data_IF_110458482222
#
_entry.id   IF_110458482222
#
_cell.length_a   1.000
_cell.length_b   1.000
_cell.length_c   1.000
_cell.angle_alpha   90.00
_cell.angle_beta   90.00
_cell.angle_gamma   90.00
#
_symmetry.space_group_name_H-M   'P 1'
#
loop_
_entity.id
_entity.type
_entity.pdbx_description
1 polymer ?
#
# COMPACT_ATOMS: atom_id res chain seq x y z
N UNK A 1 41.93 100.87 -9.65
CA UNK A 1 40.90 100.69 -10.58
C UNK A 1 40.51 99.90 -11.52
N UNK A 2 40.17 98.81 -11.46
CA UNK A 2 38.77 98.15 -11.35
C UNK A 2 38.27 98.11 -12.91
N UNK A 3 38.14 96.97 -12.94
CA UNK A 3 36.64 96.34 -13.46
C UNK A 3 36.49 96.20 -15.03
N UNK A 4 36.08 95.11 -15.70
CA UNK A 4 35.02 93.93 -15.48
C UNK A 4 34.85 93.04 -16.94
N UNK A 5 34.73 91.81 -16.83
CA UNK A 5 34.05 91.07 -18.06
C UNK A 5 34.31 90.70 -18.85
N UNK A 6 35.03 89.77 -19.39
CA UNK A 6 34.46 88.82 -20.60
C UNK A 6 35.00 87.43 -19.94
N UNK A 7 33.86 86.64 -19.21
CA UNK A 7 33.08 85.44 -19.29
C UNK A 7 33.89 84.05 -19.88
N UNK A 8 34.34 83.43 -19.05
CA UNK A 8 34.02 82.26 -19.47
C UNK A 8 33.74 81.22 -20.20
N UNK A 9 34.77 80.27 -20.77
CA UNK A 9 34.95 78.65 -21.22
C UNK A 9 35.88 78.29 -20.58
N UNK A 10 34.69 77.43 -19.13
CA UNK A 10 34.92 75.91 -18.54
C UNK A 10 34.46 74.93 -20.23
N UNK A 11 35.51 74.28 -20.17
CA UNK A 11 34.43 72.77 -21.26
C UNK A 11 34.66 71.80 -20.07
N UNK A 12 33.60 71.51 -19.08
CA UNK A 12 33.98 70.65 -18.32
C UNK A 12 32.68 69.50 -19.18
N UNK A 13 32.92 68.67 -19.55
CA UNK A 13 32.22 67.32 -20.33
C UNK A 13 31.84 66.64 -18.93
N UNK A 14 30.73 66.82 -17.82
CA UNK A 14 30.05 65.81 -17.25
C UNK A 14 28.81 64.79 -17.61
N UNK A 15 29.45 64.30 -18.39
CA UNK A 15 28.97 62.75 -18.09
C UNK A 15 27.61 62.50 -17.45
N UNK A 16 26.47 62.56 -17.19
CA UNK A 16 25.67 62.28 -16.63
C UNK A 16 24.65 61.07 -17.80
N UNK A 17 24.21 59.88 -17.63
CA UNK A 17 23.37 59.11 -18.04
C UNK A 17 23.90 57.44 -17.30
N UNK A 18 23.24 57.46 -16.14
CA UNK A 18 23.16 55.79 -15.40
C UNK A 18 21.72 55.65 -15.05
N UNK A 19 21.28 56.68 -14.83
CA UNK A 19 20.18 56.21 -13.82
C UNK A 19 18.50 55.19 -14.42
N UNK A 20 18.80 55.42 -15.61
CA UNK A 20 17.13 54.84 -16.49
C UNK A 20 17.35 53.60 -16.05
N UNK A 21 18.82 52.66 -16.78
CA UNK A 21 19.04 51.08 -16.58
C UNK A 21 18.72 50.35 -15.31
N UNK A 22 19.19 50.44 -13.93
CA UNK A 22 18.21 50.13 -13.03
C UNK A 22 16.97 49.98 -12.77
N UNK A 23 16.35 50.61 -13.07
CA UNK A 23 14.63 50.76 -12.70
C UNK A 23 14.41 49.72 -14.02
N UNK A 24 14.48 49.84 -14.88
CA UNK A 24 14.04 48.53 -16.23
C UNK A 24 14.33 47.59 -16.22
N UNK A 25 15.89 46.81 -15.11
CA UNK A 25 16.42 45.93 -14.89
C UNK A 25 15.60 45.42 -13.52
N UNK A 26 15.43 46.02 -12.46
CA UNK A 26 14.60 45.67 -11.45
C UNK A 26 13.05 45.02 -12.06
N UNK A 27 12.16 46.37 -12.86
CA UNK A 27 11.13 45.47 -13.65
C UNK A 27 11.22 44.29 -14.36
N UNK A 28 12.12 43.92 -15.13
CA UNK A 28 12.56 42.84 -15.87
C UNK A 28 12.56 41.67 -15.03
N UNK A 29 13.27 42.23 -14.05
CA UNK A 29 13.56 40.66 -12.75
C UNK A 29 12.44 40.46 -12.29
N UNK A 30 11.17 41.18 -11.86
CA UNK A 30 10.23 41.49 -11.31
C UNK A 30 9.51 40.34 -12.16
N UNK A 31 9.12 41.02 -13.30
CA UNK A 31 8.64 40.11 -14.32
C UNK A 31 8.75 38.06 -15.05
N UNK A 32 10.22 38.41 -14.80
CA UNK A 32 11.05 37.10 -14.48
C UNK A 32 10.71 36.56 -13.65
N UNK A 33 10.63 36.64 -12.19
CA UNK A 33 9.98 36.04 -11.09
C UNK A 33 8.42 35.44 -11.37
N UNK A 34 7.76 36.82 -11.47
CA UNK A 34 6.20 36.76 -11.81
C UNK A 34 5.99 35.35 -12.74
N UNK A 35 6.49 35.42 -13.77
CA UNK A 35 6.81 34.09 -14.84
C UNK A 35 7.42 33.09 -13.88
N UNK A 36 7.84 32.78 -13.46
CA UNK A 36 8.58 31.80 -13.01
C UNK A 36 7.27 30.74 -11.60
N UNK A 37 7.11 31.95 -11.02
CA UNK A 37 5.86 31.62 -10.25
C UNK A 37 4.77 31.06 -10.52
N UNK A 38 4.53 31.92 -12.20
CA UNK A 38 3.12 31.10 -12.74
C UNK A 38 3.07 29.99 -13.23
N UNK A 39 4.81 30.00 -13.84
CA UNK A 39 4.87 28.91 -14.47
C UNK A 39 4.74 27.82 -13.72
N UNK A 40 5.46 27.87 -12.45
CA UNK A 40 5.76 26.76 -11.21
C UNK A 40 4.34 26.00 -11.04
N UNK A 41 3.43 27.49 -10.55
CA UNK A 41 2.41 27.35 -10.06
C UNK A 41 1.17 26.10 -11.13
N UNK A 42 1.62 26.51 -12.51
CA UNK A 42 0.98 25.94 -13.43
C UNK A 42 1.23 24.56 -13.70
N UNK A 43 2.15 24.32 -13.47
CA UNK A 43 2.81 23.10 -13.41
C UNK A 43 2.72 22.11 -12.28
N UNK A 44 2.06 22.90 -10.88
CA UNK A 44 2.02 22.13 -9.34
C UNK A 44 0.62 22.08 -9.96
N UNK A 45 -0.51 22.43 -10.61
CA UNK A 45 -1.89 22.40 -10.80
C UNK A 45 -2.19 21.44 -12.07
N UNK A 46 -1.08 21.76 -12.78
CA UNK A 46 -1.21 20.67 -14.10
C UNK A 46 -0.69 18.98 -13.55
N UNK A 47 0.18 18.95 -13.04
CA UNK A 47 0.70 17.89 -11.80
C UNK A 47 -0.71 17.60 -11.41
N UNK A 48 -1.46 18.24 -10.43
CA UNK A 48 -2.45 17.91 -9.70
C UNK A 48 -3.72 17.25 -10.08
N UNK A 49 -3.68 17.91 -11.04
CA UNK A 49 -5.05 17.54 -12.41
C UNK A 49 -4.55 15.93 -12.49
N UNK A 50 -3.42 15.83 -13.60
CA UNK A 50 -2.52 14.67 -13.76
C UNK A 50 -2.95 13.63 -12.86
N UNK A 51 -2.25 13.93 -11.32
CA UNK A 51 -2.67 13.22 -10.36
C UNK A 51 -4.12 12.86 -9.90
N UNK A 52 -5.39 13.87 -10.30
CA UNK A 52 -6.36 13.63 -9.43
C UNK A 52 -6.98 12.41 -9.97
N UNK A 53 -6.76 12.26 -11.42
CA UNK A 53 -7.46 11.10 -12.31
C UNK A 53 -7.29 10.06 -11.76
N UNK A 54 -5.57 9.38 -11.68
CA UNK A 54 -5.70 8.37 -11.06
C UNK A 54 -6.15 7.66 -9.97
N UNK A 55 -5.85 9.14 -8.83
CA UNK A 55 -6.50 8.59 -7.90
C UNK A 55 -7.87 7.98 -7.73
N UNK A 56 -8.62 8.45 -8.41
CA UNK A 56 -9.99 8.56 -8.66
C UNK A 56 -10.33 7.00 -8.78
N UNK A 57 -9.29 6.66 -9.71
CA UNK A 57 -9.83 4.61 -10.10
C UNK A 57 -9.34 3.60 -9.64
N UNK A 58 -8.38 3.67 -8.43
CA UNK A 58 -8.11 2.57 -7.59
C UNK A 58 -9.08 2.92 -6.00
N UNK A 59 -9.26 4.09 -5.75
CA UNK A 59 -9.98 4.40 -4.57
C UNK A 59 -11.52 3.61 -4.59
N UNK A 60 -11.61 3.06 -3.40
CA UNK A 60 -12.97 2.61 -3.44
C UNK A 60 -13.23 2.38 -1.80
N UNK A 61 -14.51 3.16 -1.10
CA UNK A 61 -14.96 3.31 0.28
C UNK A 61 -15.08 1.72 0.23
N UNK A 62 -14.52 1.21 1.39
CA UNK A 62 -15.22 -0.57 1.91
C UNK A 62 -16.61 -0.26 2.48
N UNK A 63 -17.21 0.74 2.86
CA UNK A 63 -18.34 0.60 3.36
C UNK A 63 -19.02 0.27 4.64
N UNK A 64 -17.61 -0.61 5.04
CA UNK A 64 -17.63 -1.36 6.45
C UNK A 64 -17.65 -0.74 7.52
N UNK A 65 -17.74 -0.95 9.01
CA UNK A 65 -18.23 -0.12 9.85
C UNK A 65 -16.43 0.05 10.59
N UNK A 66 -15.98 1.26 10.58
CA UNK A 66 -14.77 1.56 10.99
C UNK A 66 -14.87 1.76 12.60
N UNK A 67 -13.99 1.05 13.07
CA UNK A 67 -14.00 0.60 14.54
C UNK A 67 -12.93 2.30 15.22
N UNK A 68 -12.60 3.01 14.43
CA UNK A 68 -12.01 4.20 14.69
C UNK A 68 -11.65 5.18 13.52
N UNK A 69 -11.28 6.05 13.51
CA UNK A 69 -10.66 7.19 12.44
C UNK A 69 -9.38 6.94 11.91
N UNK A 70 -9.61 6.21 10.93
CA UNK A 70 -8.50 5.75 10.37
C UNK A 70 -7.64 7.17 9.90
N UNK A 71 -7.97 8.31 9.18
CA UNK A 71 -7.23 9.40 8.84
C UNK A 71 -6.69 9.75 10.45
N UNK A 72 -7.27 9.97 11.46
CA UNK A 72 -6.51 10.28 12.32
C UNK A 72 -5.65 9.29 12.91
N UNK A 73 -5.66 8.30 12.82
CA UNK A 73 -4.60 7.46 13.13
C UNK A 73 -3.18 7.44 12.18
N UNK A 74 -2.82 8.02 11.04
CA UNK A 74 -2.02 8.47 10.23
C UNK A 74 -1.58 9.88 10.33
N UNK A 75 -2.15 11.13 10.33
CA UNK A 75 -2.06 11.90 11.04
C UNK A 75 -1.52 11.84 11.93
N UNK A 76 -1.82 11.13 13.54
CA UNK A 76 -1.18 11.54 14.70
C UNK A 76 0.09 10.06 15.39
N UNK A 77 0.60 9.72 13.50
CA UNK A 77 1.28 8.30 13.73
C UNK A 77 0.94 7.55 15.00
N UNK A 78 0.06 7.15 14.95
CA UNK A 78 -0.33 5.90 15.53
C UNK A 78 0.13 4.56 14.79
N UNK A 79 -0.04 3.54 15.59
CA UNK A 79 0.00 1.72 15.05
C UNK A 79 -1.39 1.94 14.08
N UNK A 80 -1.10 1.54 12.91
CA UNK A 80 -2.71 1.57 11.90
C UNK A 80 -2.33 -0.70 11.31
N UNK A 81 -3.83 -0.55 10.74
CA UNK A 81 -4.02 -1.88 9.95
C UNK A 81 -4.30 -1.92 8.93
N UNK A 82 -4.15 -2.82 7.91
CA UNK A 82 -4.37 -2.81 6.71
C UNK A 82 -4.66 -4.56 6.75
N UNK A 83 -5.88 -4.51 5.94
CA UNK A 83 -6.27 -5.94 5.13
C UNK A 83 -5.49 -6.37 3.94
N UNK A 84 -5.08 -7.32 3.61
CA UNK A 84 -4.26 -7.76 2.43
C UNK A 84 -5.15 -8.35 1.89
N UNK A 85 -5.68 -8.41 0.47
CA UNK A 85 -6.78 -9.22 -0.35
C UNK A 85 -6.01 -9.73 -1.37
N UNK A 86 -6.27 -10.88 -1.67
CA UNK A 86 -5.74 -11.63 -2.94
C UNK A 86 -7.03 -12.23 -3.26
N UNK A 87 -7.47 -11.99 -4.69
CA UNK A 87 -8.49 -12.58 -5.54
C UNK A 87 -7.42 -12.74 -7.15
N UNK A 88 -8.02 -14.43 -7.26
CA UNK A 88 -7.85 -14.92 -8.68
C UNK A 88 -8.44 -14.35 -9.79
N UNK A 89 -9.42 -13.72 -9.65
CA UNK A 89 -10.53 -13.33 -10.43
C UNK A 89 -9.87 -11.41 -11.30
N UNK A 90 -9.63 -11.57 -12.58
CA UNK A 90 -9.44 -10.81 -13.88
C UNK A 90 -10.02 -9.66 -12.71
N UNK A 91 -9.65 -8.31 -13.56
CA UNK A 91 -9.78 -7.13 -13.65
C UNK A 91 -11.25 -6.58 -12.59
N UNK A 92 -10.94 -5.64 -12.12
CA UNK A 92 -11.62 -4.95 -10.95
C UNK A 92 -12.35 -4.06 -11.19
N UNK A 93 -13.36 -5.18 -11.93
CA UNK A 93 -14.93 -3.90 -12.12
C UNK A 93 -15.87 -5.30 -13.10
N UNK A 94 -15.52 -6.25 -13.35
CA UNK A 94 -16.63 -7.54 -13.91
C UNK A 94 -17.94 -7.46 -12.66
N UNK A 95 -18.45 -7.79 -12.99
CA UNK A 95 -20.31 -8.56 -12.34
C UNK A 95 -19.98 -9.65 -11.52
N UNK A 96 -19.06 -10.35 -11.75
CA UNK A 96 -18.85 -11.61 -11.18
C UNK A 96 -17.78 -11.55 -10.02
N UNK A 97 -18.00 -11.73 -8.51
CA UNK A 97 -17.44 -11.49 -7.62
C UNK A 97 -16.67 -12.58 -7.28
N UNK A 98 -15.70 -12.62 -7.43
CA UNK A 98 -14.93 -13.77 -7.02
C UNK A 98 -14.57 -14.49 -6.12
N UNK A 99 -13.31 -15.22 -5.22
CA UNK A 99 -12.63 -15.55 -4.04
C UNK A 99 -11.82 -14.85 -3.82
N UNK A 100 -11.83 -14.63 -2.29
CA UNK A 100 -10.19 -13.75 -1.73
C UNK A 100 -9.62 -15.60 -1.58
N UNK A 101 -8.08 -15.69 -2.16
CA UNK A 101 -7.55 -16.57 -1.99
C UNK A 101 -6.13 -16.34 -1.02
N UNK A 102 -5.97 -15.20 -1.00
CA UNK A 102 -5.29 -14.70 0.00
C UNK A 102 -5.67 -13.48 1.38
N UNK A 103 -5.81 -13.33 2.11
CA UNK A 103 -6.46 -13.16 3.08
C UNK A 103 -5.21 -13.13 4.11
N UNK A 104 -4.70 -11.41 4.21
CA UNK A 104 -3.59 -11.28 5.47
C UNK A 104 -4.00 -10.24 6.13
N UNK A 105 -3.96 -10.25 7.73
CA UNK A 105 -3.70 -9.07 8.35
C UNK A 105 -2.75 -8.23 8.90
N UNK A 106 -2.30 -6.81 8.07
CA UNK A 106 -0.38 -6.22 8.78
C UNK A 106 -1.08 -5.29 9.86
N UNK A 107 -0.64 -5.06 10.57
CA UNK A 107 -0.05 -4.16 11.56
C UNK A 107 1.22 -3.21 11.53
N UNK A 108 1.25 -2.00 11.22
CA UNK A 108 2.07 -1.04 10.73
C UNK A 108 2.74 -0.36 12.28
N UNK A 109 3.13 -0.55 12.95
CA UNK A 109 3.85 0.33 14.25
C UNK A 109 5.18 1.16 14.15
N UNK A 110 4.94 2.38 13.98
CA UNK A 110 5.73 3.70 13.94
C UNK A 110 6.33 3.88 15.08
N UNK A 111 6.10 3.52 16.22
CA UNK A 111 6.79 3.65 17.76
C UNK A 111 7.37 2.62 18.14
N UNK A 112 7.28 1.60 17.84
CA UNK A 112 8.04 0.29 17.89
C UNK A 112 8.86 -0.22 17.11
N UNK A 113 9.03 0.52 15.75
CA UNK A 113 9.33 0.04 14.43
C UNK A 113 9.14 -0.98 13.64
N UNK A 114 8.08 -1.92 14.39
CA UNK A 114 7.84 -2.93 13.84
C UNK A 114 6.28 -3.46 13.40
N UNK A 115 6.49 -4.28 12.25
CA UNK A 115 5.63 -4.59 11.42
C UNK A 115 4.88 -6.10 11.17
N UNK A 116 3.53 -6.50 11.82
CA UNK A 116 3.02 -7.98 12.19
C UNK A 116 2.07 -7.68 10.97
N UNK A 117 2.63 -9.50 9.80
CA UNK A 117 1.76 -9.57 9.34
C UNK A 117 1.41 -10.82 9.66
N UNK A 118 0.01 -11.72 9.28
CA UNK A 118 -0.80 -12.74 10.00
C UNK A 118 -1.53 -13.09 9.09
N UNK A 119 -1.50 -14.00 7.78
CA UNK A 119 -2.01 -14.92 7.39
C UNK A 119 -3.22 -15.80 7.74
N UNK A 120 -4.70 -15.64 7.19
CA UNK A 120 -6.11 -16.29 7.76
C UNK A 120 -6.01 -17.19 6.38
N UNK A 121 -6.39 -18.58 6.82
CA UNK A 121 -6.52 -19.78 6.00
C UNK A 121 -7.76 -19.36 5.01
N UNK A 122 -7.83 -19.11 3.97
CA UNK A 122 -9.32 -19.10 3.22
C UNK A 122 -10.20 -20.12 3.61
N UNK A 123 -9.65 -21.11 3.56
CA UNK A 123 -10.98 -22.27 4.22
C UNK A 123 -11.43 -22.11 5.66
N UNK A 124 -10.81 -20.97 6.20
CA UNK A 124 -10.91 -20.81 8.50
C UNK A 124 -12.82 -20.71 8.51
N UNK A 125 -13.17 -21.35 9.08
CA UNK A 125 -14.32 -21.50 9.60
C UNK A 125 -14.59 -20.05 10.62
N UNK A 126 -15.95 -19.07 9.51
CA UNK A 126 -16.10 -18.17 10.40
C UNK A 126 -17.71 -18.01 9.94
N UNK A 127 -18.42 -16.64 11.10
CA UNK A 127 -19.78 -16.30 10.88
C UNK A 127 -19.57 -15.49 10.63
N UNK A 128 -20.48 -14.55 8.70
CA UNK A 128 -20.26 -13.73 8.31
C UNK A 128 -21.60 -12.62 8.95
N UNK A 129 -21.21 -11.66 9.13
CA UNK A 129 -21.85 -10.77 10.18
C UNK A 129 -22.96 -9.97 9.53
N UNK A 130 -22.94 -9.61 7.80
CA UNK A 130 -24.17 -9.18 7.43
C UNK A 130 -24.67 -10.24 6.24
N UNK A 131 -24.40 -12.02 6.36
CA UNK A 131 -25.17 -12.58 5.66
C UNK A 131 -25.10 -14.26 6.64
N UNK A 132 -25.63 -13.78 8.26
CA UNK A 132 -25.90 -14.79 8.47
C UNK A 132 -26.35 -16.13 8.50
N UNK A 133 -27.65 -16.03 7.55
CA UNK A 133 -28.24 -17.33 6.66
C UNK A 133 -26.89 -18.08 5.61
N UNK A 134 -25.76 -17.60 5.51
CA UNK A 134 -25.16 -18.97 5.02
C UNK A 134 -23.74 -19.41 5.94
N UNK A 135 -24.12 -18.94 7.17
CA UNK A 135 -23.18 -19.17 8.30
C UNK A 135 -23.18 -20.22 9.22
N UNK A 136 -22.35 -21.44 9.22
CA UNK A 136 -21.20 -20.97 9.44
C UNK A 136 -19.82 -21.34 8.00
N UNK A 137 -19.53 -20.18 7.03
CA UNK A 137 -18.93 -20.44 6.09
C UNK A 137 -17.01 -20.34 6.19
N UNK A 138 -16.95 -20.28 4.86
CA UNK A 138 -15.00 -20.32 4.84
C UNK A 138 -15.00 -18.41 4.36
N UNK A 139 -13.94 -18.55 5.51
CA UNK A 139 -14.01 -16.82 5.27
C UNK A 139 -13.54 -16.29 3.81
N UNK A 140 -12.95 -16.88 3.10
CA UNK A 140 -12.97 -16.71 1.52
C UNK A 140 -14.67 -16.35 0.98
N UNK A 141 -15.34 -16.82 1.08
CA UNK A 141 -16.67 -16.39 0.30
C UNK A 141 -17.38 -15.22 1.20
N UNK A 142 -16.69 -14.41 2.22
CA UNK A 142 -16.67 -13.34 2.84
C UNK A 142 -16.84 -12.11 1.53
N UNK A 143 -15.73 -12.42 0.74
CA UNK A 143 -16.14 -11.59 -0.26
C UNK A 143 -16.73 -11.74 -1.90
N UNK A 144 -17.45 -13.06 -1.75
CA UNK A 144 -18.38 -13.62 -2.34
C UNK A 144 -19.66 -13.21 -2.29
N UNK A 145 -19.94 -13.05 -1.38
CA UNK A 145 -21.41 -12.54 -0.62
C UNK A 145 -21.65 -11.15 -0.27
N UNK A 146 -20.43 -10.58 0.55
CA UNK A 146 -20.63 -8.93 0.61
C UNK A 146 -19.52 -8.06 0.25
N UNK A 147 -18.53 -8.43 -0.91
CA UNK A 147 -17.37 -7.94 -1.42
C UNK A 147 -16.47 -7.78 0.07
N UNK A 148 -15.82 -6.05 -0.34
CA UNK A 148 -14.60 -5.58 0.84
C UNK A 148 -15.17 -5.54 2.43
N UNK A 149 -16.24 -5.01 1.57
CA UNK A 149 -17.17 -4.76 3.57
C UNK A 149 -17.77 -6.00 4.26
N UNK A 150 -18.32 -7.02 3.43
CA UNK A 150 -18.38 -8.12 4.72
C UNK A 150 -17.12 -9.07 4.63
N UNK A 151 -16.01 -8.72 4.36
CA UNK A 151 -14.97 -9.62 4.82
C UNK A 151 -13.80 -8.94 6.09
N UNK A 152 -13.99 -6.96 5.61
CA UNK A 152 -13.74 -6.78 6.40
C UNK A 152 -14.24 -6.47 8.03
N UNK A 153 -15.81 -6.55 8.13
CA UNK A 153 -16.40 -7.12 9.09
C UNK A 153 -16.09 -8.10 9.80
N UNK A 154 -16.10 -9.44 8.90
CA UNK A 154 -16.11 -10.76 9.42
C UNK A 154 -14.75 -10.44 10.11
N UNK A 155 -13.48 -10.34 9.62
CA UNK A 155 -12.31 -10.25 10.10
C UNK A 155 -12.09 -9.13 11.35
N UNK A 156 -12.97 -8.62 11.61
CA UNK A 156 -12.89 -7.34 12.90
C UNK A 156 -14.07 -7.89 13.85
N UNK A 157 -14.68 -8.71 13.61
CA UNK A 157 -15.20 -9.58 14.80
C UNK A 157 -15.00 -11.05 15.02
N UNK A 158 -14.62 -11.43 14.14
CA UNK A 158 -13.43 -13.04 14.16
C UNK A 158 -12.49 -12.83 14.92
N UNK A 159 -11.53 -11.44 14.71
CA UNK A 159 -10.19 -11.26 15.34
C UNK A 159 -10.47 -10.24 16.86
N UNK A 160 -11.32 -9.55 16.66
CA UNK A 160 -11.78 -8.11 17.47
C UNK A 160 -10.43 -7.39 17.18
N UNK A 161 -10.07 -7.11 16.37
CA UNK A 161 -8.94 -5.61 16.09
C UNK A 161 -9.83 -5.12 14.68
N UNK A 162 -9.42 -3.92 15.02
CA UNK A 162 -9.57 -2.79 13.89
C UNK A 162 -9.30 -3.19 13.28
N UNK A 163 -9.55 -2.94 11.44
CA UNK A 163 -9.37 -2.61 10.04
C UNK A 163 -8.98 -1.06 9.92
N UNK A 164 -7.84 -0.37 9.49
CA UNK A 164 -8.58 0.82 9.42
C UNK A 164 -8.82 1.21 8.10
N UNK A 165 -7.93 0.15 6.90
CA UNK A 165 -7.75 0.20 5.81
C UNK A 165 -7.48 -0.98 4.99
N UNK A 166 -7.91 -1.40 3.71
CA UNK A 166 -8.03 -2.44 2.89
C UNK A 166 -7.12 -2.44 1.80
N UNK A 167 -6.42 -3.36 1.05
CA UNK A 167 -5.94 -3.38 -0.38
C UNK A 167 -6.55 -4.29 -1.07
N UNK A 168 -7.04 -4.58 -2.04
CA UNK A 168 -7.26 -5.76 -2.82
C UNK A 168 -6.67 -5.78 -3.94
N UNK A 169 -5.94 -6.90 -4.82
CA UNK A 169 -5.29 -7.04 -5.29
C UNK A 169 -5.35 -8.33 -6.32
N UNK A 170 -5.03 -8.50 -7.57
CA UNK A 170 -5.32 -9.76 -8.23
C UNK A 170 -3.83 -10.01 -8.36
N UNK A 171 -4.07 -11.16 -9.33
CA UNK A 171 -2.70 -11.59 -9.50
C UNK A 171 -2.37 -11.02 -10.89
N UNK A 172 -2.85 -10.27 -12.07
CA UNK A 172 -2.22 -9.32 -12.54
C UNK A 172 -1.69 -7.89 -12.10
N UNK A 173 -2.14 -7.60 -11.15
CA UNK A 173 -1.80 -6.42 -10.02
C UNK A 173 -0.67 -6.84 -9.74
N UNK A 174 -0.73 -7.89 -8.90
CA UNK A 174 0.78 -8.66 -8.52
C UNK A 174 1.71 -8.60 -8.87
N UNK A 175 1.49 -8.83 -10.40
CA UNK A 175 2.13 -9.10 -11.25
C UNK A 175 3.21 -8.01 -11.73
N UNK A 176 2.22 -7.00 -12.04
CA UNK A 176 2.85 -5.32 -12.74
C UNK A 176 3.43 -4.78 -11.62
N UNK A 177 2.96 -5.22 -10.30
CA UNK A 177 3.63 -4.19 -8.90
C UNK A 177 5.24 -4.51 -8.65
N UNK A 178 5.48 -5.87 -8.92
CA UNK A 178 6.81 -6.42 -8.90
C UNK A 178 7.64 -6.02 -10.29
N UNK A 179 7.33 -5.62 -11.37
CA UNK A 179 8.29 -5.82 -12.25
C UNK A 179 7.85 -3.92 -12.14
N UNK A 180 7.11 -3.16 -11.93
CA UNK A 180 7.57 -1.94 -11.75
C UNK A 180 8.56 -1.30 -10.75
N UNK A 181 8.92 -2.24 -9.55
CA UNK A 181 9.68 -2.22 -8.76
C UNK A 181 11.42 -2.74 -8.97
N UNK A 182 11.51 -3.51 -10.38
CA UNK A 182 12.14 -3.92 -11.00
C UNK A 182 12.45 -5.52 -9.90
N UNK A 183 11.59 -6.14 -9.72
CA UNK A 183 11.51 -7.27 -8.86
C UNK A 183 12.08 -7.33 -7.57
N UNK A 184 11.34 -8.81 -7.12
CA UNK A 184 12.15 -8.64 -5.68
C UNK A 184 12.91 -9.85 -5.26
N UNK A 185 13.59 -9.61 -4.43
CA UNK A 185 14.57 -10.82 -3.99
C UNK A 185 13.52 -11.99 -2.50
N UNK A 186 13.76 -13.21 -2.79
CA UNK A 186 13.52 -14.36 -1.76
C UNK A 186 14.52 -15.17 -1.85
N UNK A 187 14.33 -15.86 -0.72
CA UNK A 187 14.95 -17.17 -0.27
C UNK A 187 13.77 -17.88 -0.78
N UNK A 188 13.48 -19.19 -0.86
CA UNK A 188 13.15 -20.04 -0.99
C UNK A 188 12.84 -21.16 -0.03
N UNK A 189 11.73 -21.68 0.94
CA UNK A 189 11.66 -22.16 2.00
C UNK A 189 11.49 -23.49 1.97
N UNK A 190 12.01 -24.48 0.65
CA UNK A 190 11.32 -25.51 -0.42
C UNK A 190 11.96 -25.62 -1.39
N UNK A 191 12.38 -26.94 -1.84
CA UNK A 191 12.54 -27.35 -3.43
C UNK A 191 11.24 -28.14 -4.06
N UNK A 192 10.94 -26.65 -5.05
CA UNK A 192 9.75 -27.35 -5.78
C UNK A 192 10.01 -26.97 -7.39
N UNK A 193 9.51 -27.75 -8.49
CA UNK A 193 9.25 -27.24 -10.16
C UNK A 193 7.67 -27.07 -9.87
N UNK A 194 7.07 -25.82 -10.80
CA UNK A 194 6.26 -26.06 -10.91
C UNK A 194 6.28 -24.07 -11.88
N UNK A 195 5.30 -25.14 -12.92
CA UNK A 195 4.97 -24.51 -14.55
C UNK A 195 6.27 -24.06 -14.92
N UNK A 196 7.21 -25.00 -14.94
CA UNK A 196 8.50 -24.76 -15.79
C UNK A 196 9.45 -23.77 -15.04
N UNK A 197 9.21 -23.50 -13.99
CA UNK A 197 10.14 -22.59 -12.72
C UNK A 197 10.81 -24.06 -11.68
N UNK A 198 12.46 -23.81 -11.30
CA UNK A 198 12.73 -24.85 -10.02
C UNK A 198 13.11 -23.53 -9.30
N UNK A 199 12.81 -23.81 -7.95
CA UNK A 199 13.14 -23.24 -6.85
C UNK A 199 13.92 -24.81 -5.86
N UNK A 200 15.00 -24.36 -5.20
CA UNK A 200 16.02 -24.86 -4.17
C UNK A 200 15.51 -24.14 -2.66
N UNK A 201 15.65 -24.96 -2.01
CA UNK A 201 15.79 -24.66 -0.74
C UNK A 201 16.79 -24.20 -0.06
N UNK A 202 17.06 -22.68 0.60
CA UNK A 202 17.81 -22.15 1.27
C UNK A 202 18.12 -21.20 0.23
N UNK A 203 18.24 -21.56 -1.00
CA UNK A 203 18.24 -20.68 -2.38
C UNK A 203 17.96 -19.07 -2.48
N UNK A 204 18.87 -17.75 -2.50
CA UNK A 204 18.07 -16.44 -3.67
C UNK A 204 17.75 -16.74 -4.74
N UNK A 205 16.30 -16.32 -4.95
CA UNK A 205 15.79 -15.68 -5.92
C UNK A 205 15.39 -14.70 -6.36
N UNK A 206 15.77 -13.69 -7.29
CA UNK A 206 15.54 -12.68 -8.04
C UNK A 206 14.58 -13.01 -8.99
N UNK A 207 12.90 -12.39 -8.03
CA UNK A 207 11.71 -12.84 -8.63
C UNK A 207 11.44 -11.52 -9.48
N UNK A 208 10.95 -11.78 -10.87
CA UNK A 208 9.86 -10.96 -11.69
C UNK A 208 8.40 -11.49 -11.62
N UNK A 209 7.97 -10.68 -12.34
CA UNK A 209 6.16 -10.85 -12.32
C UNK A 209 5.84 -12.35 -12.13
N UNK A 210 6.26 -12.47 -13.50
CA UNK A 210 5.95 -13.90 -14.43
C UNK A 210 6.66 -15.14 -13.00
N UNK A 211 8.00 -14.99 -12.44
CA UNK A 211 8.29 -15.95 -11.83
C UNK A 211 7.48 -15.87 -10.42
N UNK A 212 7.21 -14.80 -10.11
CA UNK A 212 6.43 -14.38 -8.38
C UNK A 212 5.21 -15.00 -8.53
N UNK A 213 4.26 -15.26 -9.40
CA UNK A 213 3.20 -16.16 -9.88
C UNK A 213 3.13 -17.76 -9.49
N UNK A 214 4.44 -17.99 -10.30
CA UNK A 214 4.86 -19.23 -10.10
C UNK A 214 5.01 -19.75 -8.36
N UNK A 215 5.83 -18.93 -8.08
CA UNK A 215 6.45 -19.08 -6.31
C UNK A 215 5.47 -18.91 -5.56
N UNK A 216 3.97 -17.90 -5.93
CA UNK A 216 3.23 -17.84 -4.95
C UNK A 216 2.22 -18.88 -5.14
N UNK A 217 2.06 -19.28 -6.17
CA UNK A 217 0.71 -20.51 -6.89
C UNK A 217 0.92 -22.13 -6.20
N UNK A 218 2.20 -22.49 -6.24
CA UNK A 218 2.74 -23.79 -6.18
C UNK A 218 1.53 -24.32 -4.49
N UNK A 219 1.18 -25.49 -4.02
CA UNK A 219 0.35 -25.81 -3.49
C UNK A 219 0.78 -27.19 -3.17
N UNK A 220 0.86 -27.92 -4.16
CA UNK A 220 0.26 -29.33 -4.07
C UNK A 220 1.98 -30.30 -3.54
N UNK A 221 2.99 -29.66 -4.20
CA UNK A 221 3.93 -30.24 -4.05
C UNK A 221 4.78 -29.28 -2.28
N UNK A 222 4.30 -28.83 -1.86
CA UNK A 222 4.71 -28.20 -0.57
C UNK A 222 3.72 -29.24 0.52
N UNK A 223 4.87 -29.94 1.43
CA UNK A 223 4.06 -30.54 2.67
C UNK A 223 2.99 -30.30 3.43
N UNK A 224 3.52 -29.15 3.47
CA UNK A 224 2.28 -27.86 4.17
C UNK A 224 1.17 -27.30 3.37
N UNK A 225 0.95 -27.84 2.53
CA UNK A 225 -0.29 -27.57 1.56
C UNK A 225 -0.47 -26.06 1.41
N UNK A 226 -1.22 -25.71 1.64
CA UNK A 226 -2.23 -23.94 1.71
C UNK A 226 -1.54 -23.63 2.21
N UNK A 227 -0.95 -24.03 3.95
CA UNK A 227 -0.22 -23.43 4.54
C UNK A 227 1.30 -22.73 3.91
N UNK A 228 1.87 -23.20 3.70
CA UNK A 228 3.37 -23.30 2.55
C UNK A 228 3.46 -22.20 1.40
N UNK A 229 1.96 -22.33 1.21
CA UNK A 229 1.71 -21.09 -0.22
C UNK A 229 1.46 -20.16 0.20
N UNK A 230 0.54 -19.50 1.53
CA UNK A 230 0.49 -18.62 2.49
C UNK A 230 1.69 -17.95 2.76
N UNK A 231 2.90 -19.08 3.56
CA UNK A 231 4.18 -18.70 3.63
C UNK A 231 4.98 -17.95 2.22
N UNK A 232 4.55 -18.54 1.19
CA UNK A 232 5.65 -17.95 0.25
C UNK A 232 5.06 -16.55 -0.20
N UNK A 233 3.68 -16.61 -0.24
CA UNK A 233 3.17 -15.28 -0.22
C UNK A 233 3.52 -13.98 0.27
N UNK A 234 3.16 -14.24 2.01
CA UNK A 234 4.47 -13.49 2.76
C UNK A 234 5.41 -13.15 2.43
N UNK A 235 6.43 -13.41 2.48
CA UNK A 235 7.49 -13.91 1.85
C UNK A 235 7.73 -12.65 0.47
N UNK A 236 7.02 -13.00 -0.27
CA UNK A 236 6.87 -11.66 -1.84
C UNK A 236 6.49 -10.34 -1.16
N UNK A 237 4.94 -10.32 -0.62
CA UNK A 237 5.36 -8.85 -0.35
C UNK A 237 5.74 -8.36 1.10
N UNK A 238 6.59 -9.23 2.27
CA UNK A 238 7.56 -8.83 3.00
C UNK A 238 8.89 -8.38 2.12
N UNK A 239 9.11 -8.67 1.03
CA UNK A 239 10.31 -8.70 -0.18
C UNK A 239 9.94 -6.96 -0.94
N UNK A 240 8.71 -7.42 -1.16
CA UNK A 240 7.99 -5.97 -1.63
C UNK A 240 8.05 -4.96 -1.21
N UNK A 241 7.43 -4.99 0.27
CA UNK A 241 7.68 -3.73 1.34
C UNK A 241 8.75 -3.44 1.24
N UNK A 242 10.08 -4.29 1.25
CA UNK A 242 11.50 -4.07 1.45
C UNK A 242 11.72 -3.08 0.71
N UNK A 243 11.56 -3.06 -1.08
CA UNK A 243 11.76 -2.41 -2.09
C UNK A 243 11.09 -1.65 -1.97
N UNK A 244 9.67 -1.15 -1.70
CA UNK A 244 8.92 -0.11 -2.11
C UNK A 244 8.92 0.64 -0.54
N UNK A 245 10.17 0.86 -0.09
CA UNK A 245 10.25 1.78 1.29
C UNK A 245 10.64 3.17 0.28
N UNK A 246 11.27 3.40 -0.63
CA UNK A 246 11.57 3.77 -1.46
C UNK A 246 10.35 5.31 -1.73
N UNK A 247 9.88 6.31 -1.13
CA UNK A 247 9.21 7.34 -1.42
C UNK A 247 8.63 7.61 -3.21
N UNK A 248 10.13 7.45 -3.70
CA UNK A 248 10.24 7.58 -5.45
C UNK A 248 9.11 6.45 -5.92
N UNK A 249 9.15 5.06 -5.25
CA UNK A 249 8.66 3.91 -6.02
C UNK A 249 7.12 3.65 -6.05
N UNK A 250 6.70 4.45 -4.56
CA UNK A 250 4.97 3.94 -4.57
C UNK A 250 4.21 5.57 -4.87
N UNK A 251 4.73 6.38 -4.62
CA UNK A 251 4.50 8.10 -5.52
C UNK A 251 4.78 7.99 -6.77
N UNK A 252 5.27 6.80 -7.80
CA UNK A 252 4.85 7.14 -8.96
C UNK A 252 3.82 6.89 -9.89
N UNK A 253 3.77 8.05 -10.28
CA UNK A 253 2.10 7.99 -11.13
C UNK A 253 2.23 6.60 -12.18
N UNK A 254 3.48 6.51 -12.81
CA UNK A 254 3.49 5.38 -13.93
C UNK A 254 2.73 4.08 -12.52
N UNK A 255 3.79 3.66 -11.90
CA UNK A 255 3.36 2.67 -11.18
C UNK A 255 2.02 2.28 -10.35
N UNK A 256 1.18 3.74 -9.75
CA UNK A 256 -0.07 3.52 -9.64
C UNK A 256 -1.00 3.27 -10.89
N UNK A 257 -0.57 4.04 -11.83
CA UNK A 257 -1.21 3.80 -13.18
C UNK A 257 -0.86 2.18 -13.94
N UNK A 258 -0.20 1.50 -13.94
CA UNK A 258 0.01 0.53 -14.35
C UNK A 258 -1.01 -1.06 -13.48
N UNK A 259 -0.86 -0.48 -12.22
CA UNK A 259 -1.55 -1.62 -11.13
C UNK A 259 -3.25 -1.14 -11.43
N UNK A 260 -3.56 0.26 -11.36
CA UNK A 260 -5.00 0.30 -11.38
C UNK A 260 -5.84 -0.17 -11.42
N UNK A 261 -6.15 -0.81 -12.34
CA UNK A 261 -7.02 -1.83 -12.87
C UNK A 261 -7.15 -3.19 -12.03
N UNK A 262 -6.31 -3.22 -11.83
CA UNK A 262 -5.91 -4.30 -10.69
C UNK A 262 -5.42 -4.70 -8.91
N UNK A 263 -6.46 -3.51 -9.29
CA UNK A 263 -6.45 -3.47 -7.38
C UNK A 263 -7.33 -2.13 -6.93
N UNK A 264 -8.03 -2.32 -5.85
CA UNK A 264 -8.88 -1.63 -5.06
C UNK A 264 -8.39 -0.82 -3.76
N UNK A 265 -8.62 0.07 -2.87
CA UNK A 265 -8.21 0.16 -1.77
C UNK A 265 -8.75 1.69 -1.73
N UNK A 266 -9.31 1.40 -0.02
CA UNK A 266 -9.60 2.74 0.65
C UNK A 266 -8.84 3.61 1.53
N UNK A 267 -7.74 3.01 0.61
CA UNK A 267 -6.56 4.49 1.11
C UNK A 267 -6.24 5.65 0.40
N UNK A 268 -6.54 6.71 0.84
CA UNK A 268 -6.11 8.03 -0.30
C UNK A 268 -5.17 8.25 -0.63
N UNK A 269 -4.61 9.31 -1.47
CA UNK A 269 -3.05 9.77 -1.80
C UNK A 269 -1.95 10.11 -0.66
N UNK A 270 -3.17 10.88 -0.01
CA UNK A 270 -2.77 11.50 1.45
C UNK A 270 -2.23 10.27 2.56
N UNK A 271 -3.37 9.34 2.63
CA UNK A 271 -2.69 8.61 3.41
C UNK A 271 -1.47 7.41 3.14
N UNK A 272 -1.31 7.25 1.19
CA UNK A 272 -0.24 6.43 1.34
C UNK A 272 0.58 6.94 1.39
N UNK A 273 0.99 8.59 1.05
CA UNK A 273 1.84 9.64 1.46
C UNK A 273 2.41 9.76 2.91
N UNK A 274 1.26 9.56 3.51
CA UNK A 274 1.34 9.49 5.47
C UNK A 274 2.04 8.26 5.84
N UNK A 275 2.11 7.27 5.30
CA UNK A 275 2.34 5.72 5.35
C UNK A 275 3.83 5.63 4.82
N UNK A 276 3.79 5.83 3.96
CA UNK A 276 5.31 6.14 3.25
C UNK A 276 6.33 6.63 3.57
N UNK A 277 6.06 8.19 4.28
CA UNK A 277 6.52 9.26 4.97
C UNK A 277 7.14 8.88 6.52
N UNK A 278 6.16 8.42 7.15
CA UNK A 278 6.10 8.16 9.07
C UNK A 278 6.44 6.84 9.32
N UNK A 279 6.30 5.93 8.22
CA UNK A 279 6.02 4.46 8.80
C UNK A 279 7.06 3.30 7.73
N UNK A 280 7.90 4.28 6.94
CA UNK A 280 8.96 3.27 6.16
C UNK A 280 9.77 2.61 7.32
N UNK A 281 10.27 2.76 8.19
CA UNK A 281 11.42 2.06 9.00
C UNK A 281 10.94 1.21 9.29
N UNK A 282 9.45 0.82 9.86
CA UNK A 282 8.12 -0.27 10.70
C UNK A 282 8.20 -1.34 9.38
N UNK A 283 8.13 -0.87 8.16
CA UNK A 283 8.09 -1.56 6.44
C UNK A 283 9.16 -2.16 6.49
N UNK A 284 10.18 -2.11 7.12
CA UNK A 284 11.49 -3.22 6.90
C UNK A 284 11.77 -4.20 7.81
N UNK A 285 11.19 -3.68 9.33
CA UNK A 285 11.14 -4.81 10.14
C UNK A 285 9.41 -5.45 9.94
N UNK A 286 9.32 -6.37 9.14
CA UNK A 286 8.11 -7.25 9.45
C UNK A 286 8.57 -8.48 9.82
N UNK A 287 7.54 -8.77 10.89
CA UNK A 287 7.57 -9.85 11.21
C UNK A 287 6.14 -10.85 10.34
N UNK A 288 6.56 -12.37 10.47
CA UNK A 288 5.17 -12.83 9.25
C UNK A 288 5.10 -14.53 10.21
N UNK A 289 3.45 -14.37 10.46
CA UNK A 289 2.78 -15.47 11.32
C UNK A 289 1.62 -15.95 10.41
N UNK A 290 1.13 -16.84 10.82
CA UNK A 290 -0.75 -17.30 10.41
C UNK A 290 -1.02 -17.45 11.63
N UNK A 291 -2.20 -17.85 11.44
CA UNK A 291 -3.23 -18.68 12.19
C UNK A 291 -3.19 -20.30 11.35
N UNK A 292 -3.49 -20.83 12.41
CA UNK A 292 -3.95 -22.50 12.12
C UNK A 292 -5.15 -22.94 12.50
N UNK A 293 -5.50 -23.64 11.77
CA UNK A 293 -6.60 -24.11 11.78
C UNK A 293 -6.63 -25.86 11.85
N UNK A 294 -7.27 -26.63 12.53
CA UNK A 294 -7.21 -28.42 12.20
C UNK A 294 -8.68 -28.45 10.88
N UNK A 295 -8.31 -29.06 9.74
CA UNK A 295 -9.36 -29.74 9.03
C UNK A 295 -10.61 -30.42 9.71
N UNK A 296 -11.54 -30.38 9.21
CA UNK A 296 -12.72 -30.68 10.00
C UNK A 296 -13.61 -30.59 8.49
N UNK A 297 -14.39 -31.73 8.40
CA UNK A 297 -15.97 -31.56 7.58
C UNK A 297 -16.97 -31.46 8.52
N UNK A 298 -17.92 -30.54 7.55
CA UNK A 298 -18.97 -29.92 8.38
C UNK A 298 -20.09 -29.75 7.16
N UNK A 299 -21.49 -30.56 6.86
CA UNK A 299 -22.17 -30.24 5.68
C UNK A 299 -21.32 -30.58 4.32
N UNK A 300 -20.77 -31.68 4.60
CA UNK A 300 -20.14 -32.25 2.87
C UNK A 300 -19.02 -31.02 2.48
N UNK A 301 -18.72 -30.01 3.34
CA UNK A 301 -17.27 -29.53 3.09
C UNK A 301 -16.43 -29.43 3.82
N UNK A 302 -15.06 -28.92 3.72
CA UNK A 302 -13.81 -29.38 4.65
C UNK A 302 -13.52 -27.37 5.22
N UNK A 303 -13.53 -27.52 6.09
CA UNK A 303 -12.87 -25.86 7.00
C UNK A 303 -11.99 -25.96 7.94
N UNK A 304 -11.41 -24.98 7.72
CA UNK A 304 -10.15 -25.18 8.67
C UNK A 304 -10.60 -24.39 9.90
N UNK A 305 -10.81 -25.07 10.91
CA UNK A 305 -11.46 -25.07 12.29
C UNK A 305 -10.40 -24.24 13.19
N UNK A 306 -10.03 -22.94 13.39
CA UNK A 306 -9.33 -22.29 14.30
C UNK A 306 -9.98 -22.64 16.28
N UNK A 307 -8.89 -23.12 16.96
CA UNK A 307 -9.49 -22.98 18.00
C UNK A 307 -9.77 -21.68 19.05
N UNK A 308 -10.10 -21.99 19.78
CA UNK A 308 -10.30 -20.35 20.92
C UNK A 308 -9.14 -19.51 21.22
N UNK A 309 -8.55 -20.66 21.60
CA UNK A 309 -6.33 -20.38 21.79
C UNK A 309 -5.95 -20.06 20.83
N UNK A 310 -6.10 -20.57 19.94
CA UNK A 310 -5.32 -19.90 18.73
C UNK A 310 -6.02 -18.83 17.78
N UNK A 311 -6.99 -18.66 17.91
CA UNK A 311 -8.00 -17.06 17.47
C UNK A 311 -7.19 -16.06 18.60
N UNK A 312 -7.03 -16.48 20.19
CA UNK A 312 -6.47 -15.19 21.09
C UNK A 312 -5.04 -15.13 20.38
N UNK A 313 -4.81 -16.11 20.36
CA UNK A 313 -3.07 -15.19 19.70
C UNK A 313 -3.14 -14.54 19.01
N UNK A 314 -3.48 -15.23 17.66
CA UNK A 314 -3.42 -14.32 16.75
C UNK A 314 -3.72 -13.17 16.95
N UNK A 315 -5.31 -12.97 17.49
CA UNK A 315 -5.80 -11.75 17.98
C UNK A 315 -4.72 -10.65 18.92
N UNK A 316 -4.20 -11.47 20.04
CA UNK A 316 -3.00 -10.80 20.82
C UNK A 316 -2.43 -10.28 20.26
N UNK A 317 -1.84 -10.85 19.36
CA UNK A 317 -0.36 -10.71 18.82
C UNK A 317 -0.38 -8.98 17.29
N UNK A 318 -1.65 -9.38 16.98
CA UNK A 318 -2.14 -8.06 16.07
C UNK A 318 -2.50 -7.04 16.86
N UNK A 319 -3.00 -7.04 18.30
CA UNK A 319 -3.39 -5.69 19.28
C UNK A 319 -2.24 -5.58 19.89
N UNK A 320 -0.74 -6.18 20.37
CA UNK A 320 -0.26 -5.45 20.74
C UNK A 320 0.43 -4.57 19.67
N UNK A 321 0.83 -5.14 19.10
CA UNK A 321 1.55 -4.27 17.88
C UNK A 321 0.60 -3.20 17.74
N UNK A 322 -0.47 -3.10 17.49
CA UNK A 322 -1.50 -2.16 17.48
C UNK A 322 -1.49 -1.07 19.14
N UNK A 323 -0.76 -1.34 19.81
CA UNK A 323 -1.13 -1.00 20.99
C UNK A 323 -2.33 -0.91 21.99
N UNK A 324 -3.45 -2.01 21.44
CA UNK A 324 -4.69 -2.25 21.86
C UNK A 324 -4.37 -3.06 23.14
N UNK A 325 -5.15 -3.09 24.23
CA UNK A 325 -4.71 -3.92 25.27
C UNK A 325 -5.26 -5.36 24.99
N UNK A 326 -4.51 -6.59 25.08
CA UNK A 326 -5.01 -7.79 24.78
C UNK A 326 -6.00 -8.51 25.45
N UNK A 327 -6.83 -9.21 24.90
CA UNK A 327 -7.92 -10.14 25.18
C UNK A 327 -7.61 -11.77 25.53
N UNK A 328 -8.51 -12.28 26.72
CA UNK A 328 -8.79 -13.38 27.11
C UNK A 328 -9.33 -14.00 26.15
#
# INVERSE_FOLDING_TARGET
>A
MSEDNKELRQATNHIHHHHHRRRWLKRFFIWLIAIIFVAAGGYVAYAWHKLSETSKIIYQPSGAPKLRDASQVIAKKKPVSILLLGTDTGAMGRNYKGRTDTIMVMTINPKTNKSTMVSLPRDMKVNLPGYAKYSPAKINSAYTYGGTKETISTVQKYLNVPIDYYLLVNMGGLEKAIDEVGGVDVVSPLSFSYLGATFQKGQKYHLNGNKTLKFSRMRYDDPRGDYGRQERQRLIITALLKKSVSYKTVLNDDFMIAISDEMQTDLTRSDMLGLALKYRTAGKNAVSDHAQGKTKMLGGQSFEVVSAAERARVSNELRSNLGLTTKN
#
